data_IF_902538253653
#
_entry.id   IF_902538253653
#
_cell.length_a   1.000
_cell.length_b   1.000
_cell.length_c   1.000
_cell.angle_alpha   90.00
_cell.angle_beta   90.00
_cell.angle_gamma   90.00
#
_symmetry.space_group_name_H-M   'P 1'
#
loop_
_entity.id
_entity.type
_entity.pdbx_description
1 polymer ?
#
# COMPACT_ATOMS: atom_id res chain seq x y z
N UNK A 1 -15.86 71.76 29.61
CA UNK A 1 -14.71 71.46 28.37
C UNK A 1 -14.53 69.95 28.67
N UNK A 2 -15.28 69.58 27.60
CA UNK A 2 -15.65 68.14 27.44
C UNK A 2 -14.12 67.31 26.48
N UNK A 3 -13.53 66.48 26.66
CA UNK A 3 -12.41 66.34 26.51
C UNK A 3 -12.86 64.53 26.04
N UNK A 4 -13.17 64.24 25.04
CA UNK A 4 -13.86 62.93 24.66
C UNK A 4 -12.71 61.60 24.96
N UNK A 5 -13.32 60.61 25.09
CA UNK A 5 -12.59 59.19 24.62
C UNK A 5 -12.72 58.44 23.62
N UNK A 6 -11.61 58.03 22.43
CA UNK A 6 -11.71 57.81 21.63
C UNK A 6 -11.51 55.95 21.87
N UNK A 7 -12.53 55.07 22.40
CA UNK A 7 -12.81 53.65 22.55
C UNK A 7 -12.71 53.73 20.68
N UNK A 8 -11.42 52.99 20.20
CA UNK A 8 -12.01 52.41 18.99
C UNK A 8 -10.58 51.96 18.57
N UNK A 9 -10.31 50.58 18.94
CA UNK A 9 -8.95 50.07 18.79
C UNK A 9 -8.40 48.45 18.79
N UNK A 10 -10.14 47.97 19.42
CA UNK A 10 -10.01 46.37 19.72
C UNK A 10 -10.76 45.33 18.78
N UNK A 11 -10.68 45.97 17.83
CA UNK A 11 -12.09 45.18 16.62
C UNK A 11 -10.80 44.96 15.29
N UNK A 12 -9.77 44.64 14.92
CA UNK A 12 -9.35 44.54 13.61
C UNK A 12 -8.32 43.61 13.49
N UNK A 13 -8.41 42.43 14.56
CA UNK A 13 -7.07 40.87 14.36
C UNK A 13 -7.26 39.62 14.42
N UNK A 14 -9.12 39.85 14.55
CA UNK A 14 -9.76 38.10 14.63
C UNK A 14 -10.33 37.77 13.32
N UNK A 15 -9.45 38.50 12.02
CA UNK A 15 -9.60 37.28 10.62
C UNK A 15 -8.31 36.74 10.24
N UNK A 16 -7.30 36.82 10.80
CA UNK A 16 -5.95 35.92 10.41
C UNK A 16 -6.76 34.36 10.16
N UNK A 17 -7.45 34.26 9.04
CA UNK A 17 -7.23 33.28 8.72
C UNK A 17 -7.68 31.36 9.69
N UNK A 18 -8.72 31.42 8.93
CA UNK A 18 -9.41 30.33 9.13
C UNK A 18 -8.68 29.31 8.06
N UNK A 19 -7.59 28.52 8.12
CA UNK A 19 -7.11 27.96 7.22
C UNK A 19 -7.86 26.80 7.62
N UNK A 20 -8.59 26.83 6.26
CA UNK A 20 -9.63 25.51 5.99
C UNK A 20 -8.00 25.01 5.02
N UNK A 21 -7.23 24.12 5.09
CA UNK A 21 -6.67 23.39 3.66
C UNK A 21 -7.84 22.61 3.25
N UNK A 22 -8.52 23.49 2.04
CA UNK A 22 -9.07 22.50 0.91
C UNK A 22 -7.66 22.10 0.66
N UNK A 23 -7.51 20.53 1.22
CA UNK A 23 -6.65 19.42 1.01
C UNK A 23 -7.57 19.41 -0.13
N UNK A 24 -7.34 19.08 -1.36
CA UNK A 24 -7.69 18.58 -2.35
C UNK A 24 -7.28 16.90 -2.15
N UNK A 25 -7.75 16.11 -1.41
CA UNK A 25 -7.99 14.72 -1.51
C UNK A 25 -7.97 14.16 -2.35
N UNK A 26 -7.05 13.79 -3.20
CA UNK A 26 -7.70 13.22 -4.78
C UNK A 26 -7.49 11.88 -3.95
N UNK A 27 -8.34 11.18 -4.92
CA UNK A 27 -8.44 9.70 -4.89
C UNK A 27 -7.06 8.70 -5.14
N UNK A 28 -5.49 9.82 -5.04
CA UNK A 28 -4.70 9.17 -5.80
C UNK A 28 -3.98 8.47 -4.08
N UNK A 29 -3.12 7.30 -4.47
CA UNK A 29 -2.40 7.57 -3.24
C UNK A 29 -0.89 7.54 -3.35
N UNK A 30 -0.19 8.75 -2.89
CA UNK A 30 1.03 9.00 -2.78
C UNK A 30 2.13 7.90 -1.79
N UNK A 31 2.14 6.68 -2.31
CA UNK A 31 2.64 5.60 -1.22
C UNK A 31 4.28 5.84 -2.13
N UNK A 32 5.05 5.77 -0.80
CA UNK A 32 6.71 5.58 -0.88
C UNK A 32 7.38 3.94 -0.80
N UNK A 33 6.56 3.30 0.01
CA UNK A 33 6.66 1.80 0.14
C UNK A 33 5.56 1.00 -0.05
N UNK A 34 5.38 -0.31 0.41
CA UNK A 34 4.88 -1.06 0.53
C UNK A 34 5.30 -2.57 1.21
N UNK A 35 4.44 -3.09 1.83
CA UNK A 35 4.63 -4.07 3.03
C UNK A 35 3.85 -5.24 2.93
N UNK A 36 4.34 -6.21 3.06
CA UNK A 36 3.72 -7.50 2.70
C UNK A 36 3.77 -8.13 4.21
N UNK A 37 2.90 -8.61 4.71
CA UNK A 37 2.65 -9.34 6.06
C UNK A 37 1.75 -10.71 5.97
N UNK A 38 2.26 -11.49 7.11
CA UNK A 38 1.67 -12.69 7.19
C UNK A 38 0.09 -12.66 7.50
N UNK A 39 -0.80 -13.98 7.72
CA UNK A 39 -1.89 -13.40 7.77
C UNK A 39 -2.47 -13.19 9.82
N UNK A 40 -1.13 -13.56 10.42
CA UNK A 40 -0.73 -13.03 11.69
C UNK A 40 -0.41 -11.23 11.91
N UNK A 41 -0.28 -10.64 11.06
CA UNK A 41 0.43 -9.43 11.28
C UNK A 41 1.73 -9.12 10.93
N UNK A 42 2.62 -10.51 10.91
CA UNK A 42 4.04 -10.69 10.97
C UNK A 42 4.53 -9.86 9.61
N UNK A 43 5.61 -8.86 9.40
CA UNK A 43 6.35 -8.69 8.41
C UNK A 43 7.23 -9.28 7.98
N UNK A 44 7.07 -9.49 6.28
CA UNK A 44 7.51 -10.54 5.86
C UNK A 44 8.35 -9.98 4.43
N UNK A 45 8.40 -8.87 4.35
CA UNK A 45 9.54 -7.95 3.61
C UNK A 45 8.49 -6.67 3.39
N UNK A 46 9.54 -5.75 3.13
CA UNK A 46 8.71 -4.46 2.56
C UNK A 46 9.94 -3.77 1.75
N UNK A 47 9.13 -2.36 1.14
CA UNK A 47 10.17 -2.19 0.03
C UNK A 47 10.84 -0.43 0.63
N UNK A 48 12.14 -0.38 0.51
CA UNK A 48 12.81 0.85 1.07
C UNK A 48 13.27 1.75 0.35
N UNK A 49 12.82 3.05 -0.52
CA UNK A 49 12.15 3.79 -1.20
C UNK A 49 11.78 3.43 -2.69
N UNK A 50 11.06 2.12 -2.10
CA UNK A 50 10.74 1.28 -3.93
C UNK A 50 11.86 0.94 -4.25
N UNK A 51 13.12 0.84 -3.80
CA UNK A 51 14.01 0.13 -4.86
C UNK A 51 14.50 -1.15 -4.68
N UNK A 52 14.31 -1.48 -3.43
CA UNK A 52 14.36 -2.80 -3.12
C UNK A 52 13.89 -3.14 -1.87
N UNK A 53 13.80 -4.81 -1.41
CA UNK A 53 12.87 -5.03 -0.87
C UNK A 53 14.12 -5.47 0.62
N UNK A 54 13.47 -5.64 1.63
CA UNK A 54 14.28 -6.06 2.72
C UNK A 54 13.01 -6.82 3.69
N UNK A 55 13.75 -7.55 4.26
CA UNK A 55 13.21 -8.70 5.17
C UNK A 55 13.17 -10.34 4.83
N UNK A 56 12.24 -11.04 5.31
CA UNK A 56 12.31 -12.87 5.29
C UNK A 56 12.73 -12.97 3.81
N UNK A 57 11.24 -12.36 3.35
CA UNK A 57 10.74 -13.15 1.89
C UNK A 57 11.87 -12.40 1.04
N UNK A 58 12.16 -10.49 1.34
CA UNK A 58 13.31 -10.36 -0.05
C UNK A 58 14.58 -11.69 0.41
N UNK A 59 14.98 -11.94 1.23
CA UNK A 59 16.20 -13.03 0.93
C UNK A 59 16.08 -14.57 0.22
N UNK A 60 14.46 -15.09 0.95
CA UNK A 60 14.35 -16.43 0.37
C UNK A 60 13.27 -16.03 -0.73
N UNK A 61 12.81 -15.30 -0.99
CA UNK A 61 11.22 -15.33 -1.60
C UNK A 61 10.50 -15.67 -0.71
N UNK A 62 9.16 -15.42 -1.41
CA UNK A 62 7.78 -16.42 -1.18
C UNK A 62 7.54 -17.07 -1.65
N UNK A 63 6.67 -18.69 -0.36
CA UNK A 63 6.59 -19.62 -1.29
C UNK A 63 5.10 -19.77 -0.90
N UNK A 64 4.56 -20.94 -1.75
CA UNK A 64 3.15 -21.50 -1.95
C UNK A 64 3.20 -22.76 -2.54
N UNK A 65 2.63 -23.95 -1.46
CA UNK A 65 2.60 -25.04 -2.40
C UNK A 65 1.97 -25.14 -3.89
N UNK A 66 1.92 -26.03 -5.05
CA UNK A 66 1.47 -26.41 -5.98
C UNK A 66 -0.04 -26.85 -5.63
N UNK A 67 -1.25 -26.52 -5.95
CA UNK A 67 -1.94 -26.39 -5.05
C UNK A 67 -2.74 -26.13 -3.74
N UNK A 68 -2.13 -25.74 -3.13
CA UNK A 68 -2.11 -24.63 -1.87
C UNK A 68 -2.23 -23.20 -1.97
N UNK A 69 -2.53 -22.12 -0.72
CA UNK A 69 -2.84 -21.11 -0.96
C UNK A 69 -1.84 -20.38 0.25
N UNK A 70 -1.38 -19.13 0.10
CA UNK A 70 -0.25 -18.80 0.69
C UNK A 70 -1.40 -17.09 1.15
N UNK A 71 -1.82 -16.90 2.30
CA UNK A 71 -2.44 -15.86 3.29
C UNK A 71 -1.96 -14.92 3.21
N UNK A 72 -1.83 -13.48 2.64
CA UNK A 72 -1.19 -12.51 3.10
C UNK A 72 -1.69 -10.80 2.98
N UNK A 73 -1.26 -9.93 3.81
CA UNK A 73 -1.83 -8.74 3.69
C UNK A 73 -0.92 -7.75 3.36
N UNK A 74 -1.38 -6.82 2.16
CA UNK A 74 -0.65 -5.74 1.67
C UNK A 74 -1.23 -4.65 2.44
N UNK A 75 -0.18 -3.49 2.85
CA UNK A 75 -0.44 -2.08 3.41
C UNK A 75 0.52 -1.23 2.05
N UNK A 76 0.28 -0.11 2.32
CA UNK A 76 1.29 1.31 1.64
C UNK A 76 1.77 2.08 2.73
N UNK A 77 2.96 2.39 2.51
CA UNK A 77 3.19 3.34 3.29
C UNK A 77 3.09 5.09 2.72
N UNK A 78 2.57 5.85 3.24
CA UNK A 78 2.35 7.02 2.57
C UNK A 78 3.01 8.05 2.65
N UNK A 79 3.85 9.01 1.75
CA UNK A 79 4.83 10.47 2.28
C UNK A 79 4.88 10.69 3.65
N UNK A 80 3.68 10.54 4.54
CA UNK A 80 3.26 11.06 5.57
C UNK A 80 4.10 9.76 7.05
N UNK A 81 4.43 8.91 6.11
CA UNK A 81 4.75 7.57 6.91
C UNK A 81 3.64 6.39 7.34
N UNK A 82 2.81 6.87 7.39
CA UNK A 82 1.28 6.30 7.45
C UNK A 82 1.19 5.01 6.95
N UNK A 83 0.94 4.08 7.76
CA UNK A 83 0.55 2.39 6.95
C UNK A 83 -0.66 2.63 6.68
N UNK A 84 -1.27 2.09 5.37
CA UNK A 84 -2.91 2.14 4.43
C UNK A 84 -2.69 1.11 4.34
N UNK A 85 -4.06 -0.06 4.20
CA UNK A 85 -4.29 -0.87 3.38
C UNK A 85 -4.69 -0.76 2.32
N UNK A 86 -5.01 -1.05 0.96
CA UNK A 86 -5.38 -1.04 -0.22
C UNK A 86 -6.98 -0.26 -0.16
N UNK A 87 -7.42 -1.32 1.13
CA UNK A 87 -9.11 -0.94 0.72
C UNK A 87 -9.56 0.24 1.33
N UNK A 88 -8.20 1.03 2.33
CA UNK A 88 -8.62 2.04 3.33
C UNK A 88 -9.58 3.19 2.28
N UNK A 89 -9.02 3.71 1.10
CA UNK A 89 -9.20 4.55 -0.04
C UNK A 89 -10.46 3.89 -1.22
N UNK A 90 -11.70 4.47 -1.06
CA UNK A 90 -12.26 4.15 -2.60
C UNK A 90 -11.62 4.41 -3.96
N UNK A 91 -11.96 3.17 -4.88
CA UNK A 91 -11.38 3.12 -5.95
C UNK A 91 -10.15 2.98 -6.09
N UNK A 92 -9.82 2.43 -5.45
CA UNK A 92 -7.90 1.60 -4.52
C UNK A 92 -8.25 0.36 -4.49
N UNK A 93 -7.40 -0.71 -5.76
CA UNK A 93 -7.34 -2.19 -6.16
C UNK A 93 -6.30 -2.28 -5.52
N UNK A 94 -5.56 -3.78 -4.91
CA UNK A 94 -4.46 -4.38 -4.93
C UNK A 94 -4.55 -5.06 -6.25
N UNK A 95 -3.21 -5.30 -7.45
CA UNK A 95 -3.28 -5.83 -8.51
C UNK A 95 -1.50 -6.16 -8.41
N UNK A 96 -1.73 -7.80 -9.01
CA UNK A 96 -0.57 -8.28 -9.14
C UNK A 96 -0.19 -8.82 -10.12
N UNK A 97 0.79 -8.33 -10.47
CA UNK A 97 1.49 -8.51 -12.37
C UNK A 97 2.65 -9.72 -11.59
N UNK A 98 2.65 -10.50 -12.85
CA UNK A 98 3.14 -11.92 -12.69
C UNK A 98 4.50 -12.04 -13.86
N UNK A 99 5.93 -12.24 -13.43
CA UNK A 99 6.38 -12.31 -15.18
C UNK A 99 7.70 -13.86 -14.21
N UNK A 100 7.55 -15.19 -14.76
CA UNK A 100 6.58 -15.47 -15.65
C UNK A 100 5.14 -15.82 -15.27
N UNK A 101 3.91 -15.07 -16.51
CA UNK A 101 2.53 -15.57 -15.30
C UNK A 101 1.89 -17.48 -15.71
N UNK A 102 1.31 -17.35 -14.69
CA UNK A 102 0.34 -18.56 -15.01
C UNK A 102 0.88 -19.96 -14.03
N UNK A 103 2.07 -19.79 -12.99
CA UNK A 103 2.58 -19.94 -11.57
C UNK A 103 1.66 -19.93 -10.51
N UNK A 104 1.14 -18.95 -10.50
CA UNK A 104 -0.04 -18.80 -9.15
C UNK A 104 -1.65 -17.73 -9.70
N UNK A 105 -2.20 -17.50 -8.93
CA UNK A 105 -3.09 -16.36 -8.94
C UNK A 105 -3.37 -16.16 -7.32
N UNK A 106 -3.65 -14.75 -7.67
CA UNK A 106 -4.18 -13.71 -6.44
C UNK A 106 -5.59 -13.53 -6.82
N UNK A 107 -5.83 -14.34 -5.04
CA UNK A 107 -7.42 -13.70 -5.45
C UNK A 107 -7.85 -12.43 -3.98
N UNK A 108 -8.16 -11.31 -4.45
CA UNK A 108 -8.49 -10.21 -3.28
C UNK A 108 -9.12 -10.82 -2.19
N UNK A 109 -9.72 -10.94 -0.79
CA UNK A 109 -10.62 -11.01 -0.16
C UNK A 109 -11.12 -9.87 0.79
N UNK A 110 -10.95 -8.96 0.24
CA UNK A 110 -11.39 -7.73 1.16
C UNK A 110 -10.04 -7.14 2.29
N UNK A 111 -10.03 -7.89 3.50
CA UNK A 111 -9.27 -7.38 4.05
C UNK A 111 -7.70 -8.11 4.39
N UNK A 112 -7.99 -9.47 3.78
CA UNK A 112 -6.32 -9.55 3.07
C UNK A 112 -6.34 -9.98 1.70
N UNK A 113 -5.51 -11.02 1.00
CA UNK A 113 -4.80 -11.48 -0.42
C UNK A 113 -4.74 -13.09 -0.49
N UNK A 114 -5.22 -13.66 -1.15
CA UNK A 114 -4.80 -14.47 -1.09
C UNK A 114 -3.79 -15.39 -2.36
N UNK A 115 -2.63 -15.91 -2.30
CA UNK A 115 -1.97 -16.55 -3.63
C UNK A 115 -2.09 -17.97 -3.64
N UNK A 116 -2.75 -18.61 -4.77
CA UNK A 116 -2.97 -20.16 -5.00
C UNK A 116 -1.89 -20.19 -6.01
N UNK A 117 -1.17 -21.52 -5.38
CA UNK A 117 -0.21 -22.10 -5.96
C UNK A 117 -0.91 -22.91 -7.23
N UNK A 118 -0.34 -22.67 -8.78
CA UNK A 118 -1.38 -23.57 -9.46
C UNK A 118 -0.44 -24.76 -10.33
N UNK A 119 1.05 -24.27 -10.06
CA UNK A 119 1.85 -25.27 -10.60
C UNK A 119 3.38 -24.45 -10.58
N UNK A 120 3.94 -26.51 -10.47
CA UNK A 120 5.53 -25.92 -9.37
C UNK A 120 6.39 -24.89 -10.53
N UNK A 121 7.46 -23.81 -9.73
CA UNK A 121 8.30 -23.19 -10.47
C UNK A 121 8.73 -21.61 -9.84
N UNK A 122 9.44 -20.96 -10.10
CA UNK A 122 9.67 -20.02 -9.73
C UNK A 122 9.08 -18.42 -10.63
N UNK A 123 8.62 -17.68 -10.26
CA UNK A 123 7.84 -16.31 -10.60
C UNK A 123 8.49 -14.98 -9.58
N UNK A 124 8.34 -14.05 -10.40
CA UNK A 124 8.38 -12.84 -10.07
C UNK A 124 6.50 -12.32 -9.59
N UNK A 125 6.49 -11.58 -8.87
CA UNK A 125 5.22 -10.57 -8.21
C UNK A 125 5.60 -9.15 -8.55
N UNK A 126 4.61 -7.88 -9.08
CA UNK A 126 4.61 -6.82 -8.69
C UNK A 126 3.43 -6.60 -7.85
N UNK A 127 3.78 -6.11 -7.05
CA UNK A 127 2.20 -5.26 -6.02
C UNK A 127 2.08 -3.66 -6.68
N UNK A 128 0.78 -3.80 -7.02
CA UNK A 128 0.70 -1.94 -7.20
C UNK A 128 -0.28 -1.87 -6.83
N UNK A 129 -0.57 -0.58 -6.74
CA UNK A 129 -2.14 0.02 -6.02
C UNK A 129 -2.33 0.58 -7.53
N UNK A 130 -3.61 0.21 -7.57
CA UNK A 130 -4.69 0.52 -8.89
C UNK A 130 -5.41 1.69 -8.66
N UNK A 131 -5.54 2.73 -9.55
CA UNK A 131 -6.49 3.25 -9.47
C UNK A 131 -7.26 3.74 -10.41
N UNK A 132 -8.46 3.88 -10.55
CA UNK A 132 -8.91 3.57 -12.17
C UNK A 132 -8.58 2.98 -13.21
N UNK A 133 -7.66 3.61 -14.36
CA UNK A 133 -6.61 2.92 -15.24
C UNK A 133 -5.17 3.07 -15.37
N UNK A 134 -4.59 3.52 -14.19
CA UNK A 134 -3.69 3.74 -13.51
C UNK A 134 -3.12 3.12 -12.25
N UNK A 135 -1.74 2.61 -12.27
CA UNK A 135 -1.08 2.61 -11.71
C UNK A 135 -0.55 3.79 -10.49
N UNK A 136 -1.18 3.92 -9.33
CA UNK A 136 -0.43 4.88 -8.77
C UNK A 136 0.86 4.50 -7.94
N UNK A 137 1.12 3.34 -7.32
CA UNK A 137 2.23 2.89 -7.24
C UNK A 137 2.49 0.75 -7.96
N UNK A 138 3.84 0.88 -8.11
CA UNK A 138 4.09 -0.41 -8.61
C UNK A 138 5.47 -0.70 -7.46
N UNK A 139 5.58 -1.54 -7.36
CA UNK A 139 6.80 -2.44 -6.39
C UNK A 139 7.79 -2.38 -7.17
N UNK A 140 9.11 -2.63 -6.82
CA UNK A 140 10.08 -4.12 -7.58
C UNK A 140 9.64 -5.51 -7.38
N UNK A 141 10.14 -6.29 -8.52
CA UNK A 141 9.72 -7.60 -8.32
C UNK A 141 9.68 -8.23 -6.77
N UNK A 142 9.36 -8.91 -6.08
CA UNK A 142 9.62 -10.24 -5.61
C UNK A 142 9.46 -11.21 -5.62
N UNK A 143 10.20 -12.33 -5.45
CA UNK A 143 10.22 -13.35 -5.83
C UNK A 143 9.63 -14.37 -5.20
N UNK A 144 8.63 -14.94 -5.90
CA UNK A 144 7.72 -16.29 -5.44
C UNK A 144 8.08 -17.64 -6.13
N UNK A 145 8.33 -18.71 -4.85
CA UNK A 145 8.77 -20.38 -5.20
C UNK A 145 7.18 -20.66 -5.01
N UNK A 146 6.52 -21.61 -6.54
CA UNK A 146 5.38 -22.50 -6.32
C UNK A 146 6.16 -23.95 -6.22
N UNK A 147 6.16 -24.08 -4.87
CA UNK A 147 6.57 -25.26 -4.29
C UNK A 147 5.98 -26.86 -5.08
N UNK A 148 6.35 -27.92 -5.54
CA UNK A 148 5.89 -29.03 -5.81
C UNK A 148 5.13 -29.60 -4.45
N UNK A 149 3.92 -29.96 -4.86
CA UNK A 149 3.41 -30.60 -3.78
C UNK A 149 3.83 -32.17 -3.52
N UNK A 150 3.95 -32.50 -2.25
CA UNK A 150 4.37 -33.18 -1.50
C UNK A 150 3.36 -34.95 -2.20
N UNK A 151 4.03 -35.96 -2.85
CA UNK A 151 2.95 -36.94 -2.95
C UNK A 151 2.55 -37.87 -1.90
#
# INVERSE_FOLDING_TARGET
MTRAVPLLLALAAVLCACDNPVGYQTDHLEAVEVIVLDETGLELARTVENRQWVGPAAEAGLAVPAGGTLGLRVRFVTLDGDEVPVTARAGLTLRVEWEPEGLAVHEPLGDRDEIHGLRPGTTALRLLAWHGTHADFISPPLVLTVAASSP
#
